data_IF_397338979879
#
_entry.id   IF_397338979879
#
_cell.length_a   1.000
_cell.length_b   1.000
_cell.length_c   1.000
_cell.angle_alpha   90.00
_cell.angle_beta   90.00
_cell.angle_gamma   90.00
#
_symmetry.space_group_name_H-M   'P 1'
#
loop_
_entity.id
_entity.type
_entity.pdbx_description
1 polymer ?
#
# COMPACT_ATOMS: atom_id res chain seq x y z
N UNK A 1 -16.93 -18.03 -26.37
CA UNK A 1 -15.67 -17.63 -25.54
C UNK A 1 -16.57 -15.94 -25.16
N UNK A 2 -16.98 -15.79 -23.84
CA UNK A 2 -17.35 -14.38 -23.31
C UNK A 2 -16.43 -13.29 -23.04
N UNK A 3 -16.16 -11.92 -23.44
CA UNK A 3 -15.16 -11.62 -22.79
C UNK A 3 -16.32 -10.47 -21.56
N UNK A 4 -15.23 -10.30 -20.93
CA UNK A 4 -15.39 -9.73 -19.82
C UNK A 4 -14.88 -8.49 -19.65
N UNK A 5 -15.24 -7.09 -19.41
CA UNK A 5 -14.51 -5.60 -19.63
C UNK A 5 -14.58 -5.83 -17.73
N UNK A 6 -13.14 -5.26 -17.39
CA UNK A 6 -13.15 -5.20 -16.49
C UNK A 6 -12.24 -3.90 -16.32
N UNK A 7 -12.73 -3.04 -15.36
CA UNK A 7 -12.20 -1.74 -15.43
C UNK A 7 -11.83 -1.11 -14.09
N UNK A 8 -10.18 -1.03 -13.84
CA UNK A 8 -9.41 -0.34 -12.94
C UNK A 8 -10.25 0.96 -12.62
N UNK A 9 -10.94 1.28 -11.52
CA UNK A 9 -11.74 2.53 -10.97
C UNK A 9 -10.70 3.49 -10.84
N UNK A 10 -9.27 3.28 -9.94
CA UNK A 10 -8.20 3.66 -9.43
C UNK A 10 -7.02 3.18 -8.77
N UNK A 11 -5.96 3.90 -9.21
CA UNK A 11 -4.38 3.70 -8.58
C UNK A 11 -4.33 4.51 -7.25
N UNK A 12 -4.22 3.40 -6.13
CA UNK A 12 -3.58 4.36 -4.55
C UNK A 12 -2.32 3.99 -4.68
N UNK A 13 -1.60 5.29 -4.39
CA UNK A 13 0.06 4.94 -4.25
C UNK A 13 0.01 5.12 -2.34
N UNK A 14 1.04 4.68 -1.71
CA UNK A 14 1.48 5.54 -0.41
C UNK A 14 2.73 4.40 -0.15
N UNK A 15 3.39 5.16 0.55
CA UNK A 15 4.90 4.88 1.35
C UNK A 15 4.83 4.29 3.03
N UNK A 16 5.42 3.35 3.39
CA UNK A 16 5.01 2.84 4.67
C UNK A 16 5.12 4.67 5.65
N UNK A 17 4.60 4.49 6.45
CA UNK A 17 4.66 5.67 7.64
C UNK A 17 3.85 5.07 8.77
N UNK A 18 4.68 5.93 10.07
CA UNK A 18 4.52 5.62 11.14
C UNK A 18 3.54 6.42 12.03
N UNK A 19 2.86 5.40 12.32
CA UNK A 19 1.10 6.38 12.78
C UNK A 19 0.97 5.44 14.25
N UNK A 20 0.25 6.61 15.62
CA UNK A 20 0.01 5.87 16.70
C UNK A 20 -1.22 5.07 16.50
N UNK A 21 -1.06 3.82 16.78
CA UNK A 21 -2.45 2.92 17.23
C UNK A 21 -3.33 3.74 17.84
N UNK A 22 -4.63 3.71 17.42
CA UNK A 22 -5.81 3.34 18.16
C UNK A 22 -5.35 2.53 19.30
N UNK A 23 -6.14 2.84 20.77
CA UNK A 23 -5.98 1.94 21.85
C UNK A 23 -6.54 0.50 21.48
N UNK A 24 -5.99 -0.19 21.13
CA UNK A 24 -6.11 -1.96 20.91
C UNK A 24 -6.58 -2.38 22.65
N UNK A 25 -7.98 -2.51 22.57
CA UNK A 25 -8.15 -3.63 23.88
C UNK A 25 -7.04 -3.73 24.87
N UNK A 26 -7.79 -4.12 26.08
CA UNK A 26 -6.99 -3.99 27.44
C UNK A 26 -5.62 -3.54 27.21
N UNK A 27 -4.85 -3.38 26.39
CA UNK A 27 -3.54 -2.89 26.38
C UNK A 27 -3.20 -1.04 26.94
N UNK A 28 -2.84 -0.37 27.66
CA UNK A 28 -2.43 0.37 28.28
C UNK A 28 -1.47 1.33 27.38
N UNK A 29 -1.63 1.77 26.24
CA UNK A 29 -0.63 3.16 25.74
C UNK A 29 -1.32 3.31 23.99
N UNK A 30 -0.88 4.36 23.80
CA UNK A 30 -0.60 4.25 22.45
C UNK A 30 0.78 4.03 22.15
N UNK A 31 0.82 3.31 20.63
CA UNK A 31 1.95 2.45 20.15
C UNK A 31 1.93 3.09 18.95
N UNK A 32 3.41 3.36 18.88
CA UNK A 32 3.86 3.59 17.16
C UNK A 32 3.74 2.34 16.27
N UNK A 33 3.46 2.16 15.24
CA UNK A 33 3.06 1.24 14.24
C UNK A 33 3.59 1.62 12.73
N UNK A 34 4.03 1.35 12.07
CA UNK A 34 4.64 1.74 10.60
C UNK A 34 3.72 0.44 9.78
N UNK A 35 3.08 1.54 9.14
CA UNK A 35 2.18 1.05 8.28
C UNK A 35 2.19 0.91 6.35
N UNK A 36 1.71 0.75 5.61
CA UNK A 36 1.75 0.99 4.16
C UNK A 36 0.25 0.82 3.59
N UNK A 37 -0.23 0.73 4.78
CA UNK A 37 -1.88 0.67 4.61
C UNK A 37 -2.27 2.07 4.17
N UNK A 38 -1.84 3.55 4.64
CA UNK A 38 -1.74 4.41 4.05
C UNK A 38 -1.85 4.97 2.71
N UNK A 39 -2.93 4.53 1.88
CA UNK A 39 -2.58 5.32 0.28
C UNK A 39 -3.84 6.24 0.05
N UNK A 40 -3.34 7.19 -1.44
CA UNK A 40 -4.03 7.53 -1.55
C UNK A 40 -4.19 7.63 -3.45
N UNK A 41 -5.80 7.54 -3.74
CA UNK A 41 -5.61 7.78 -5.06
C UNK A 41 -4.56 8.85 -6.04
N UNK A 42 -3.85 8.74 -7.38
CA UNK A 42 -3.68 9.32 -8.01
C UNK A 42 -3.85 9.93 -9.36
N UNK A 43 -3.99 10.73 -9.74
CA UNK A 43 -4.34 11.19 -10.67
C UNK A 43 -3.70 11.46 -11.91
N UNK A 44 -4.18 10.30 -12.92
CA UNK A 44 -3.19 10.26 -14.43
C UNK A 44 -2.43 9.17 -14.39
N UNK A 45 -1.65 9.09 -15.17
CA UNK A 45 -0.43 8.11 -15.56
C UNK A 45 0.78 8.35 -14.81
N UNK A 46 0.62 6.69 -14.29
CA UNK A 46 1.73 6.37 -13.19
C UNK A 46 2.86 5.69 -14.17
N UNK A 47 4.21 5.96 -13.41
CA UNK A 47 5.23 4.82 -14.09
C UNK A 47 5.37 3.62 -13.26
N UNK A 48 5.53 1.99 -13.81
CA UNK A 48 5.25 0.86 -13.13
C UNK A 48 6.80 0.73 -12.64
N UNK A 49 7.23 0.56 -12.31
CA UNK A 49 8.92 -0.05 -11.36
C UNK A 49 8.73 -1.49 -11.48
N UNK A 50 10.01 -1.89 -11.75
CA UNK A 50 10.23 -3.54 -10.81
C UNK A 50 8.96 -4.15 -9.85
N UNK A 51 9.65 -3.33 -8.77
CA UNK A 51 8.66 -3.29 -7.25
C UNK A 51 7.71 -2.67 -7.13
N UNK A 52 7.28 -1.31 -7.54
CA UNK A 52 6.21 -0.65 -7.13
C UNK A 52 5.80 0.05 -8.34
N UNK A 53 4.61 1.23 -8.38
CA UNK A 53 4.47 2.31 -8.70
C UNK A 53 5.05 3.42 -8.28
N UNK A 54 5.69 4.54 -9.08
CA UNK A 54 6.27 5.52 -8.70
C UNK A 54 5.19 6.37 -7.68
N UNK A 55 5.75 6.35 -6.14
CA UNK A 55 5.37 7.05 -5.13
C UNK A 55 4.57 6.31 -3.98
N UNK A 56 4.27 4.38 -4.32
CA UNK A 56 4.21 3.18 -3.72
C UNK A 56 5.55 2.85 -3.14
N UNK A 57 5.19 1.97 -2.09
CA UNK A 57 5.96 1.18 -1.40
C UNK A 57 5.72 0.32 0.00
N UNK A 58 6.24 -0.73 0.10
CA UNK A 58 6.02 -1.89 1.46
C UNK A 58 6.98 -1.99 2.17
N UNK A 59 7.07 -1.98 3.22
CA UNK A 59 7.46 -2.18 4.58
C UNK A 59 8.95 -3.20 4.53
N UNK A 60 8.06 -4.13 4.03
CA UNK A 60 8.86 -5.44 4.04
C UNK A 60 9.20 -5.85 2.60
N UNK A 61 10.05 -5.69 1.94
CA UNK A 61 10.36 -6.12 0.89
C UNK A 61 11.17 -7.59 0.64
N UNK A 62 11.43 -8.31 1.36
CA UNK A 62 12.01 -9.73 1.79
C UNK A 62 10.83 -10.81 1.73
N UNK A 63 9.78 -10.25 2.70
CA UNK A 63 8.72 -11.38 2.59
C UNK A 63 7.53 -11.03 2.27
N UNK A 64 7.08 -9.45 2.39
CA UNK A 64 6.00 -9.02 2.06
C UNK A 64 5.97 -8.17 0.55
N UNK A 65 7.03 -8.16 -0.03
CA UNK A 65 7.80 -7.50 -0.73
C UNK A 65 8.40 -8.37 -1.98
N UNK A 66 8.51 -7.60 -3.13
CA UNK A 66 9.41 -8.18 -4.41
C UNK A 66 8.15 -7.99 -5.54
N UNK A 67 9.01 -8.37 -7.07
CA UNK A 67 8.60 -8.31 -7.74
C UNK A 67 7.13 -8.99 -8.67
N UNK A 68 7.17 -10.20 -7.47
CA UNK A 68 6.14 -11.23 -7.60
C UNK A 68 4.78 -11.15 -6.57
N UNK A 69 5.46 -9.79 -5.79
CA UNK A 69 3.69 -9.25 -4.72
C UNK A 69 3.61 -7.66 -5.08
N UNK A 70 4.17 -6.88 -6.52
CA UNK A 70 4.72 -5.98 -6.71
C UNK A 70 3.66 -5.27 -7.01
#
# INVERSE_FOLDING_TARGET
MTFHHVNILSIQVGKPASVNSPPLNDQSGERIWTTGFLKKPIDGPVHMRRLNFDGDGQADGKHHGGPDKA
#
